data_IF_810832694763
#
_entry.id   IF_810832694763
#
_cell.length_a   1.000
_cell.length_b   1.000
_cell.length_c   1.000
_cell.angle_alpha   90.00
_cell.angle_beta   90.00
_cell.angle_gamma   90.00
#
_symmetry.space_group_name_H-M   'P 1'
#
loop_
_entity.id
_entity.type
_entity.pdbx_description
1 polymer ?
#
# COMPACT_ATOMS: atom_id res chain seq x y z
N UNK A 1 0.18 8.27 -8.72
CA UNK A 1 -1.03 8.21 -8.60
C UNK A 1 -1.66 8.43 -7.10
N UNK A 2 -3.16 8.37 -7.22
CA UNK A 2 -3.66 8.68 -5.67
C UNK A 2 -3.08 7.72 -4.74
N UNK A 3 -3.09 7.91 -3.05
CA UNK A 3 -2.79 6.44 -2.36
C UNK A 3 -4.06 5.53 -2.80
N UNK A 4 -3.76 4.37 -2.78
CA UNK A 4 -4.39 3.29 -3.50
C UNK A 4 -4.42 2.08 -2.31
N UNK A 5 -5.25 1.45 -1.18
CA UNK A 5 -5.53 0.39 -0.51
C UNK A 5 -5.42 -1.20 -1.47
N UNK A 6 -4.64 -1.69 -1.23
CA UNK A 6 -4.89 -3.20 -1.93
C UNK A 6 -5.36 -3.91 -0.61
N UNK A 7 -5.99 -4.84 -0.75
CA UNK A 7 -6.82 -5.58 -0.22
C UNK A 7 -7.07 -6.84 -0.14
N UNK A 8 -6.98 -7.98 0.70
CA UNK A 8 -7.06 -9.41 0.85
C UNK A 8 -8.01 -9.82 1.35
N UNK A 9 -9.62 -10.62 0.14
CA UNK A 9 -10.66 -10.60 0.48
C UNK A 9 -11.41 -9.80 1.12
N UNK A 10 -11.29 -8.48 0.65
CA UNK A 10 -12.11 -7.67 0.76
C UNK A 10 -11.09 -6.84 2.54
N UNK A 11 -10.23 -7.51 3.17
CA UNK A 11 -9.56 -6.42 4.29
C UNK A 11 -8.62 -6.01 3.61
N UNK A 12 -8.64 -4.29 4.37
CA UNK A 12 -7.22 -3.66 4.28
C UNK A 12 -6.13 -4.38 3.97
N UNK A 13 -5.01 -4.50 3.38
CA UNK A 13 -3.56 -4.95 3.80
C UNK A 13 -2.62 -4.33 3.74
N UNK A 14 -2.48 -2.99 3.42
CA UNK A 14 -1.67 -2.01 3.00
C UNK A 14 -2.28 -0.86 1.92
N UNK A 15 -1.63 0.59 2.35
CA UNK A 15 -2.11 1.26 1.16
C UNK A 15 -0.56 2.06 1.07
N UNK A 16 -0.85 2.36 -0.47
CA UNK A 16 0.31 2.76 -1.24
C UNK A 16 0.52 3.53 -1.90
N UNK A 17 1.41 4.14 -2.99
CA UNK A 17 0.89 5.21 -3.52
C UNK A 17 2.05 5.09 -5.09
N UNK A 18 1.21 4.23 -5.90
CA UNK A 18 2.28 3.93 -6.75
C UNK A 18 2.78 5.21 -8.11
N UNK A 19 3.56 5.49 -8.68
CA UNK A 19 3.66 6.44 -9.46
C UNK A 19 2.75 6.21 -10.81
N UNK A 20 2.17 5.30 -11.05
CA UNK A 20 1.25 4.89 -12.53
C UNK A 20 0.58 3.54 -11.93
N UNK A 21 -0.41 2.79 -13.08
CA UNK A 21 -0.78 1.89 -13.12
C UNK A 21 0.14 0.68 -13.12
N UNK A 22 1.24 0.99 -14.13
CA UNK A 22 2.48 -0.24 -14.37
C UNK A 22 2.93 -1.00 -13.03
N UNK A 23 3.53 0.11 -12.19
CA UNK A 23 3.80 0.50 -10.89
C UNK A 23 3.11 -0.70 -10.00
N UNK A 24 1.43 -0.18 -9.79
CA UNK A 24 0.91 -0.58 -9.14
C UNK A 24 0.32 -2.72 -9.22
N UNK A 25 0.42 -2.58 -10.47
CA UNK A 25 0.37 -3.96 -11.51
C UNK A 25 1.81 -5.07 -11.24
N UNK A 26 3.05 -4.41 -11.41
CA UNK A 26 4.31 -4.84 -10.63
C UNK A 26 4.17 -4.89 -9.39
N UNK A 27 4.02 -4.52 -8.37
CA UNK A 27 3.76 -4.57 -7.28
C UNK A 27 3.20 -5.73 -6.62
N UNK A 28 1.47 -5.54 -7.07
CA UNK A 28 0.35 -6.60 -6.86
C UNK A 28 1.10 -8.35 -7.34
N UNK A 29 1.88 -8.29 -8.15
CA UNK A 29 2.55 -9.16 -9.17
C UNK A 29 4.02 -9.78 -8.06
N UNK A 30 4.74 -8.94 -8.02
CA UNK A 30 6.04 -9.40 -6.96
C UNK A 30 5.86 -9.36 -5.32
N UNK A 31 4.91 -8.51 -5.02
CA UNK A 31 4.36 -8.68 -3.92
C UNK A 31 3.50 -9.63 -3.24
N UNK A 32 2.80 -10.33 -4.14
CA UNK A 32 2.14 -11.33 -3.99
C UNK A 32 1.99 -12.44 -2.70
N UNK A 33 3.06 -12.78 -2.31
CA UNK A 33 3.82 -13.49 -1.23
C UNK A 33 3.19 -12.64 -0.49
N UNK A 34 4.13 -11.53 0.15
CA UNK A 34 3.39 -10.74 1.20
C UNK A 34 2.42 -10.31 1.72
N UNK A 35 0.90 -9.98 0.60
CA UNK A 35 0.37 -9.68 0.15
C UNK A 35 -0.70 -10.70 0.76
N UNK A 36 -0.50 -12.07 0.51
CA UNK A 36 -1.63 -13.44 1.00
C UNK A 36 -0.79 -13.50 2.11
N UNK A 37 0.47 -13.71 2.74
CA UNK A 37 1.19 -14.28 3.77
C UNK A 37 0.45 -15.43 3.88
N UNK A 38 -0.57 -15.86 4.88
CA UNK A 38 -1.31 -17.07 5.81
C UNK A 38 -2.23 -17.43 5.12
N UNK A 39 -3.25 -16.53 3.87
CA UNK A 39 -4.32 -17.05 2.89
C UNK A 39 -3.84 -16.73 1.59
N UNK A 40 -2.89 -17.84 1.32
CA UNK A 40 -2.39 -18.49 0.21
C UNK A 40 -3.69 -18.64 -1.14
N UNK A 41 -4.82 -18.56 -1.08
CA UNK A 41 -5.82 -18.65 -1.88
C UNK A 41 -6.43 -17.51 -2.02
N UNK A 42 -6.38 -16.16 -1.09
CA UNK A 42 -7.06 -15.05 -0.84
C UNK A 42 -6.78 -14.66 -2.24
N UNK A 43 -8.11 -13.48 -2.57
CA UNK A 43 -8.45 -12.37 -3.84
C UNK A 43 -7.56 -11.34 -3.40
N UNK A 44 -6.74 -10.81 -4.11
CA UNK A 44 -6.28 -9.87 -4.06
C UNK A 44 -7.02 -8.68 -5.21
N UNK A 45 -7.41 -7.36 -4.29
CA UNK A 45 -8.02 -6.19 -5.13
C UNK A 45 -7.34 -5.00 -4.54
N UNK A 46 -7.70 -4.03 -5.59
CA UNK A 46 -7.24 -2.33 -4.98
C UNK A 46 -8.48 -1.49 -4.75
N UNK A 47 -8.41 -0.65 -4.41
CA UNK A 47 -9.18 1.09 -4.43
C UNK A 47 -8.97 2.24 -4.00
N UNK A 48 -9.06 3.12 -4.19
CA UNK A 48 -8.84 4.49 -3.62
C UNK A 48 -8.65 3.90 -1.97
N UNK A 49 -7.63 5.11 -1.49
CA UNK A 49 -7.93 5.17 -0.22
C UNK A 49 -8.60 6.12 0.80
N UNK A 50 -9.07 5.18 1.63
CA UNK A 50 -10.43 6.45 2.25
C UNK A 50 -9.47 7.52 3.03
N UNK A 51 -10.02 8.22 3.88
CA UNK A 51 -9.36 8.97 4.75
C UNK A 51 -8.75 8.57 6.22
N UNK A 52 -9.04 7.52 6.49
CA UNK A 52 -7.78 6.84 7.59
C UNK A 52 -7.02 6.06 7.00
N UNK A 53 -6.96 5.65 5.58
CA UNK A 53 -5.61 4.72 5.10
C UNK A 53 -4.96 6.41 4.80
N UNK A 54 -5.51 7.09 3.87
CA UNK A 54 -4.68 8.53 3.48
C UNK A 54 -4.05 9.12 4.64
N UNK A 55 -4.69 9.02 6.42
CA UNK A 55 -3.67 9.42 7.33
C UNK A 55 -3.27 8.54 8.22
N UNK A 56 -2.81 7.64 7.43
CA UNK A 56 -2.19 6.06 8.12
C UNK A 56 -1.30 6.22 6.99
N UNK A 57 -0.78 6.76 5.70
CA UNK A 57 -0.66 6.78 4.87
C UNK A 57 0.72 8.11 4.94
N UNK A 58 -0.09 9.41 4.79
CA UNK A 58 0.72 10.75 5.46
C UNK A 58 1.99 10.43 6.63
N UNK A 59 1.26 9.82 8.22
CA UNK A 59 2.47 9.49 8.99
C UNK A 59 3.12 8.86 8.46
N UNK A 60 3.03 7.69 8.14
CA UNK A 60 4.25 6.82 7.59
C UNK A 60 4.95 8.14 6.77
N UNK A 61 4.66 8.74 5.71
CA UNK A 61 5.31 9.43 5.01
C UNK A 61 5.94 10.43 5.80
N UNK A 62 5.69 11.13 6.59
CA UNK A 62 5.58 12.46 7.91
C UNK A 62 7.24 11.39 8.40
N UNK A 63 7.24 10.19 8.77
CA UNK A 63 8.30 9.63 9.50
C UNK A 63 9.33 9.00 8.45
N UNK A 64 9.34 9.02 7.28
CA UNK A 64 9.96 8.52 6.27
C UNK A 64 10.62 9.93 5.88
N UNK A 65 10.34 11.34 5.74
CA UNK A 65 10.77 12.19 5.55
C UNK A 65 11.51 12.85 7.32
N UNK A 66 11.22 12.69 8.41
CA UNK A 66 11.93 12.91 9.16
C UNK A 66 13.32 12.38 9.72
N UNK A 67 13.63 11.53 9.18
CA UNK A 67 14.84 10.48 8.78
C UNK A 67 15.69 11.57 7.47
N UNK A 68 14.76 12.12 6.40
CA UNK A 68 15.45 12.66 5.01
C UNK A 68 14.90 11.86 4.26
N UNK A 69 14.20 10.94 4.25
CA UNK A 69 14.19 10.45 2.70
C UNK A 69 13.03 11.32 1.67
N UNK A 70 13.25 11.12 0.42
CA UNK A 70 12.33 11.99 -0.81
C UNK A 70 10.71 11.21 -0.37
N UNK A 71 9.87 12.26 -0.63
CA UNK A 71 8.67 11.75 -1.47
C UNK A 71 8.08 10.74 -1.94
N UNK A 72 8.98 11.05 -3.26
CA UNK A 72 9.73 9.55 -4.56
C UNK A 72 9.48 8.48 -3.81
N UNK A 73 10.47 8.19 -2.59
CA UNK A 73 10.88 7.10 -2.69
C UNK A 73 10.20 6.21 -1.63
N UNK A 74 9.11 7.39 -0.79
CA UNK A 74 8.10 6.53 -0.19
C UNK A 74 6.82 5.78 -0.60
N UNK A 75 6.62 4.79 -0.90
CA UNK A 75 6.04 4.10 -1.44
C UNK A 75 4.55 3.22 -0.73
N UNK A 76 5.09 2.91 0.50
CA UNK A 76 3.88 2.95 1.59
C UNK A 76 4.09 2.15 2.47
N UNK A 77 2.73 1.78 3.59
CA UNK A 77 2.86 0.76 4.25
C UNK A 77 1.60 0.51 4.86
N UNK A 78 1.90 -1.00 5.49
CA UNK A 78 1.17 -2.18 6.14
C UNK A 78 -0.09 -1.62 6.69
N UNK A 79 -1.42 -1.88 6.56
CA UNK A 79 -2.70 -1.45 7.53
C UNK A 79 -3.07 -2.03 8.24
N UNK A 80 -2.17 -3.42 8.66
CA UNK A 80 -2.19 -4.27 9.88
C UNK A 80 -2.31 -3.68 11.06
N UNK A 81 -3.18 -3.66 12.16
CA UNK A 81 -2.85 -3.21 13.37
C UNK A 81 -1.82 -4.26 14.01
#
# INVERSE_FOLDING_TARGET
MMPTTILIDDAPRCVVRPTDTKDLNRFIRNGKTFLLAEKPEGKITHRLANDIEIGKWRSGLALHKAWGGAEEEFFGLPLTD
#
